data_IF_533089162462
#
_entry.id   IF_533089162462
#
_cell.length_a   1.000
_cell.length_b   1.000
_cell.length_c   1.000
_cell.angle_alpha   90.00
_cell.angle_beta   90.00
_cell.angle_gamma   90.00
#
_symmetry.space_group_name_H-M   'P 1'
#
loop_
_entity.id
_entity.type
_entity.pdbx_description
1 polymer ?
#
# COMPACT_ATOMS: atom_id res chain seq x y z
N UNK A 1 -53.47 14.30 5.49
CA UNK A 1 -52.98 14.89 4.39
C UNK A 1 -52.06 15.79 5.45
N UNK A 2 -50.30 15.83 5.02
CA UNK A 2 -49.69 17.00 6.06
C UNK A 2 -49.67 18.40 5.03
N UNK A 3 -49.75 19.10 5.78
CA UNK A 3 -50.17 20.70 5.61
C UNK A 3 -48.07 20.92 4.73
N UNK A 4 -48.11 21.69 3.72
CA UNK A 4 -47.07 22.18 3.20
C UNK A 4 -46.10 22.67 4.30
N UNK A 5 -46.72 23.46 4.93
CA UNK A 5 -45.57 23.72 6.16
C UNK A 5 -45.20 22.94 6.90
N UNK A 6 -45.80 21.27 7.30
CA UNK A 6 -45.35 20.28 7.90
C UNK A 6 -44.02 19.60 7.16
N UNK A 7 -44.19 19.22 6.21
CA UNK A 7 -43.25 19.07 5.01
C UNK A 7 -42.15 19.59 4.94
N UNK A 8 -42.18 20.50 4.51
CA UNK A 8 -40.53 21.51 4.84
C UNK A 8 -40.50 21.70 5.84
N UNK A 9 -40.96 21.58 7.41
CA UNK A 9 -40.33 21.47 8.86
C UNK A 9 -39.91 20.37 8.93
N UNK A 10 -40.53 19.12 7.87
CA UNK A 10 -39.90 17.99 8.59
C UNK A 10 -38.58 17.63 7.71
N UNK A 11 -38.71 18.30 6.20
CA UNK A 11 -37.44 18.61 5.59
C UNK A 11 -36.39 18.99 6.16
N UNK A 12 -36.58 20.32 6.42
CA UNK A 12 -35.36 20.74 7.09
C UNK A 12 -34.45 20.29 8.49
N UNK A 13 -35.32 19.60 9.28
CA UNK A 13 -35.09 18.68 10.28
C UNK A 13 -34.57 17.72 9.61
N UNK A 14 -34.64 17.03 8.67
CA UNK A 14 -34.02 15.93 7.99
C UNK A 14 -32.28 16.53 7.60
N UNK A 15 -32.38 17.86 7.14
CA UNK A 15 -31.06 18.25 6.42
C UNK A 15 -30.41 18.65 7.44
N UNK A 16 -30.82 19.56 8.50
CA UNK A 16 -30.12 19.50 9.86
C UNK A 16 -29.22 18.65 10.67
N UNK A 17 -30.00 17.34 10.70
CA UNK A 17 -29.63 15.93 11.28
C UNK A 17 -28.85 15.92 10.62
N UNK A 18 -28.83 15.13 8.99
CA UNK A 18 -27.36 14.66 8.01
C UNK A 18 -26.25 15.98 8.22
N UNK A 19 -26.41 16.80 8.04
CA UNK A 19 -25.55 17.71 7.75
C UNK A 19 -24.52 18.32 9.23
N UNK A 20 -25.54 17.69 10.07
CA UNK A 20 -24.69 17.32 10.96
C UNK A 20 -23.46 16.39 11.79
N UNK A 21 -24.35 15.15 11.37
CA UNK A 21 -23.79 14.09 11.19
C UNK A 21 -22.00 13.85 10.15
N UNK A 22 -22.42 14.83 8.67
CA UNK A 22 -20.99 14.84 8.25
C UNK A 22 -20.33 15.78 8.74
N UNK A 23 -20.36 16.83 10.01
CA UNK A 23 -19.88 17.26 10.53
C UNK A 23 -18.95 16.74 11.58
N UNK A 24 -20.07 15.43 12.12
CA UNK A 24 -18.83 14.95 12.81
C UNK A 24 -18.21 13.62 12.83
N UNK A 25 -18.58 12.98 11.48
CA UNK A 25 -18.15 11.50 11.01
C UNK A 25 -17.59 12.04 9.27
N UNK A 26 -16.21 11.29 9.17
CA UNK A 26 -15.28 11.72 8.08
C UNK A 26 -15.49 10.15 7.70
N UNK A 27 -15.03 9.93 6.56
CA UNK A 27 -14.96 8.55 5.40
C UNK A 27 -13.24 8.71 5.87
N UNK A 28 -12.26 7.42 5.90
CA UNK A 28 -10.81 7.14 6.02
C UNK A 28 -10.79 6.28 5.15
N UNK A 29 -9.78 6.42 4.30
CA UNK A 29 -9.57 5.16 3.01
C UNK A 29 -8.41 4.71 3.17
N UNK A 30 -7.77 3.56 2.98
CA UNK A 30 -6.21 3.25 3.11
C UNK A 30 -6.18 1.58 3.79
N UNK A 31 -5.62 2.03 4.23
CA UNK A 31 -4.72 0.51 5.06
C UNK A 31 -4.86 0.29 6.79
N UNK A 32 -5.56 -0.21 7.03
CA UNK A 32 -5.67 -0.42 8.79
C UNK A 32 -4.88 -1.51 9.42
N UNK A 33 -4.18 -0.81 10.82
CA UNK A 33 -3.59 -1.77 11.47
C UNK A 33 -3.16 -1.04 12.38
N UNK A 34 -2.64 -2.19 14.08
CA UNK A 34 -1.90 -1.61 14.96
C UNK A 34 -0.58 -0.78 14.91
N UNK A 35 0.06 -0.31 15.83
CA UNK A 35 1.22 0.22 16.02
C UNK A 35 2.40 -0.59 15.10
N UNK A 36 2.50 -2.24 15.58
CA UNK A 36 3.60 -2.93 15.29
C UNK A 36 3.01 -3.42 13.71
N UNK A 37 2.05 -3.26 13.35
CA UNK A 37 1.85 -3.72 11.71
C UNK A 37 2.90 -3.68 10.65
N UNK A 38 3.25 -5.01 10.24
CA UNK A 38 4.02 -5.13 9.27
C UNK A 38 3.32 -4.65 8.04
N UNK A 39 1.85 -4.78 7.78
CA UNK A 39 1.29 -4.01 6.40
C UNK A 39 1.70 -3.00 6.29
N UNK A 40 1.48 -2.09 7.96
CA UNK A 40 1.42 -0.43 7.56
C UNK A 40 2.89 -0.39 7.09
N UNK A 41 4.12 -1.28 8.10
CA UNK A 41 5.53 -0.93 7.66
C UNK A 41 5.56 -1.33 5.64
N UNK A 42 5.34 -1.89 5.34
CA UNK A 42 5.21 -2.85 3.94
C UNK A 42 4.63 -1.50 2.99
N UNK A 43 3.70 -0.96 3.57
CA UNK A 43 2.74 0.30 2.69
C UNK A 43 3.61 1.21 2.85
N UNK A 44 3.66 1.99 3.84
CA UNK A 44 4.89 3.17 3.86
C UNK A 44 6.15 2.74 3.24
N UNK A 45 6.85 1.82 2.89
CA UNK A 45 7.87 1.55 2.42
C UNK A 45 7.60 1.71 0.92
N UNK A 46 6.68 1.15 0.11
CA UNK A 46 6.19 1.32 -0.74
C UNK A 46 5.86 2.72 -0.75
N UNK A 47 4.96 3.23 -0.52
CA UNK A 47 4.38 4.77 -0.43
C UNK A 47 5.52 5.95 -0.44
N UNK A 48 6.40 6.14 0.12
CA UNK A 48 7.42 7.09 0.24
C UNK A 48 9.00 6.39 0.00
N UNK A 49 8.98 4.99 -0.33
CA UNK A 49 10.13 4.37 -0.32
C UNK A 49 11.04 4.24 0.38
N UNK A 50 12.26 3.42 0.98
CA UNK A 50 12.84 3.04 1.52
C UNK A 50 14.56 2.69 1.43
N UNK A 51 15.26 3.00 2.44
CA UNK A 51 16.14 2.67 2.17
C UNK A 51 16.54 0.94 3.64
N UNK A 52 17.64 0.38 2.41
CA UNK A 52 17.35 -1.07 3.30
C UNK A 52 18.73 -1.02 3.63
N UNK A 53 19.33 -0.98 5.04
CA UNK A 53 20.59 -1.27 5.57
C UNK A 53 21.27 -2.52 6.42
N UNK A 54 22.02 -2.81 6.32
CA UNK A 54 22.83 -3.85 7.13
C UNK A 54 22.13 -3.37 9.06
N UNK A 55 21.27 -4.51 9.64
CA UNK A 55 21.05 -4.27 11.12
C UNK A 55 22.41 -4.38 11.83
N UNK A 56 23.87 -5.83 11.39
CA UNK A 56 24.37 -6.11 11.69
C UNK A 56 25.17 -6.36 11.13
N UNK A 57 26.84 -6.29 11.42
CA UNK A 57 27.65 -6.03 10.10
C UNK A 57 28.10 -4.56 9.15
N UNK A 58 29.05 -4.93 8.31
CA UNK A 58 29.14 -4.08 7.19
C UNK A 58 28.22 -4.04 5.73
N UNK A 59 27.69 -5.10 5.43
CA UNK A 59 27.09 -5.72 4.75
C UNK A 59 25.64 -6.22 4.40
N UNK A 60 24.65 -5.81 3.67
CA UNK A 60 23.68 -6.80 3.37
C UNK A 60 23.90 -7.98 2.82
N UNK A 61 23.52 -9.37 3.22
CA UNK A 61 23.74 -10.54 2.57
C UNK A 61 22.48 -10.59 1.42
N UNK A 62 22.53 -10.68 0.24
CA UNK A 62 21.28 -10.32 -0.34
C UNK A 62 21.54 -11.79 -1.61
N UNK A 63 21.12 -13.12 -1.28
CA UNK A 63 20.83 -14.37 -1.99
C UNK A 63 21.15 -14.27 -3.60
N UNK A 64 21.82 -14.78 -3.94
CA UNK A 64 21.98 -14.92 -5.80
C UNK A 64 20.49 -16.40 -6.46
N UNK A 65 20.26 -15.97 -7.10
CA UNK A 65 19.08 -16.57 -7.73
C UNK A 65 19.95 -18.33 -8.09
N UNK A 66 20.81 -18.55 -7.94
CA UNK A 66 21.73 -19.87 -7.70
C UNK A 66 21.50 -20.35 -6.13
N UNK A 67 21.65 -20.04 -5.39
CA UNK A 67 21.56 -19.60 -3.83
C UNK A 67 19.95 -19.68 -3.36
N UNK A 68 19.13 -19.29 -3.78
CA UNK A 68 17.47 -19.16 -3.82
C UNK A 68 17.35 -20.71 -4.68
N UNK A 69 17.40 -20.87 -5.52
CA UNK A 69 17.06 -22.52 -6.46
C UNK A 69 17.53 -23.85 -5.50
N UNK A 70 18.73 -23.45 -5.56
CA UNK A 70 19.36 -24.84 -4.40
C UNK A 70 18.99 -24.66 -2.93
N UNK A 71 18.70 -23.59 -1.83
CA UNK A 71 18.46 -23.61 -0.68
C UNK A 71 17.38 -22.78 -0.39
N UNK A 72 16.21 -22.61 -0.93
CA UNK A 72 15.18 -21.96 -0.92
C UNK A 72 15.03 -20.71 -0.82
N UNK A 73 14.00 -20.11 -0.84
CA UNK A 73 14.34 -18.21 -0.61
C UNK A 73 14.75 -17.68 0.65
N UNK A 74 14.80 -18.41 1.70
CA UNK A 74 15.05 -17.89 2.98
C UNK A 74 16.58 -18.46 3.39
N UNK A 75 17.25 -18.73 2.62
CA UNK A 75 18.35 -18.95 2.55
C UNK A 75 19.65 -18.01 3.20
N UNK A 76 20.31 -18.58 4.02
CA UNK A 76 21.66 -17.56 4.95
C UNK A 76 22.39 -18.10 5.07
N UNK A 77 23.68 -17.68 4.83
CA UNK A 77 25.04 -18.04 5.31
C UNK A 77 25.63 -19.06 5.62
N UNK A 78 25.11 -19.43 6.97
CA UNK A 78 24.69 -20.16 7.73
C UNK A 78 24.65 -21.46 7.14
N UNK A 79 23.78 -21.79 6.18
CA UNK A 79 22.72 -22.70 5.74
C UNK A 79 23.82 -23.39 4.33
N UNK A 80 25.17 -22.71 3.94
CA UNK A 80 25.92 -22.91 2.87
C UNK A 80 26.93 -23.59 3.41
N UNK A 81 27.77 -24.57 3.41
CA UNK A 81 28.69 -25.28 3.66
C UNK A 81 30.16 -24.70 2.63
N UNK A 82 31.07 -24.33 3.51
CA UNK A 82 32.48 -23.73 2.58
C UNK A 82 31.88 -22.80 2.17
N UNK A 83 31.37 -21.73 2.49
CA UNK A 83 30.79 -20.32 2.29
C UNK A 83 32.09 -19.47 2.39
N UNK A 84 32.62 -18.54 1.75
CA UNK A 84 33.67 -17.52 1.94
C UNK A 84 33.28 -16.88 0.63
N UNK A 85 34.12 -15.46 1.56
CA UNK A 85 34.11 -13.97 0.89
C UNK A 85 35.14 -13.84 -0.06
N UNK A 86 35.97 -14.04 -1.02
CA UNK A 86 37.10 -14.03 -1.66
C UNK A 86 37.55 -12.15 -1.30
N UNK A 87 39.13 -12.56 -0.95
CA UNK A 87 39.77 -11.01 -0.62
C UNK A 87 39.20 -10.05 -1.50
N UNK A 88 38.92 -9.11 -1.11
CA UNK A 88 38.56 -7.29 -1.69
C UNK A 88 37.50 -7.59 -2.56
N UNK A 89 36.48 -8.85 -2.64
CA UNK A 89 35.47 -8.88 -3.03
C UNK A 89 33.96 -8.49 -2.79
N UNK A 90 33.20 -8.37 -3.33
CA UNK A 90 31.59 -8.11 -2.11
C UNK A 90 30.61 -9.14 -3.47
N UNK A 91 31.03 -10.51 -2.68
CA UNK A 91 30.33 -11.51 -2.68
C UNK A 91 30.67 -12.35 -1.94
N UNK A 92 30.03 -13.60 -1.85
CA UNK A 92 30.43 -14.64 -1.08
C UNK A 92 29.95 -16.03 -2.31
N UNK A 93 30.76 -17.21 -2.00
CA UNK A 93 31.40 -18.15 -2.65
C UNK A 93 31.19 -19.22 -2.29
N UNK A 94 30.88 -20.24 -3.03
CA UNK A 94 31.49 -21.84 -3.03
C UNK A 94 32.40 -22.32 -4.22
N UNK A 95 33.04 -23.35 -4.06
CA UNK A 95 33.95 -23.82 -4.98
C UNK A 95 33.22 -25.15 -5.25
N UNK A 96 32.50 -25.04 -6.32
CA UNK A 96 31.72 -26.47 -7.42
C UNK A 96 32.63 -26.38 -8.79
N UNK A 97 32.43 -28.32 -8.68
CA UNK A 97 33.39 -28.18 -9.78
C UNK A 97 34.24 -27.50 -10.32
N UNK A 98 35.14 -27.19 -9.43
CA UNK A 98 36.37 -26.29 -9.53
C UNK A 98 36.44 -24.76 -9.72
N UNK A 99 34.97 -24.38 -10.21
CA UNK A 99 34.53 -22.94 -10.05
C UNK A 99 33.92 -22.13 -9.34
N UNK A 100 34.17 -21.36 -9.54
CA UNK A 100 33.56 -20.34 -8.20
C UNK A 100 31.87 -19.44 -8.39
N UNK A 101 31.26 -20.21 -7.32
CA UNK A 101 29.83 -19.97 -7.35
C UNK A 101 29.39 -18.92 -6.44
N UNK A 102 28.60 -17.87 -7.22
CA UNK A 102 28.58 -16.24 -6.38
C UNK A 102 27.01 -17.33 -5.51
N UNK A 103 27.12 -17.20 -4.37
CA UNK A 103 25.80 -17.63 -3.32
C UNK A 103 25.10 -16.32 -2.96
N UNK A 104 25.73 -15.40 -2.64
CA UNK A 104 25.33 -14.01 -1.90
C UNK A 104 25.88 -12.80 -2.74
N UNK A 105 25.24 -11.85 -2.53
CA UNK A 105 26.08 -10.49 -2.60
C UNK A 105 26.07 -9.88 -1.54
N UNK A 106 27.15 -8.61 -1.63
CA UNK A 106 27.67 -8.34 -0.46
C UNK A 106 27.14 -7.08 -0.58
N UNK A 107 26.16 -6.01 -0.35
CA UNK A 107 25.56 -4.42 -0.57
C UNK A 107 25.38 -3.85 0.70
N UNK A 108 26.44 -2.23 0.56
CA UNK A 108 26.24 -1.57 1.44
C UNK A 108 24.93 -1.34 2.42
N UNK A 109 23.97 -0.86 0.87
CA UNK A 109 22.38 -0.96 1.02
C UNK A 109 21.81 -1.33 -0.12
N UNK A 110 20.50 -1.14 0.02
CA UNK A 110 19.51 -1.60 -1.39
C UNK A 110 18.30 -0.32 -1.05
N UNK A 111 17.93 -0.09 -2.05
CA UNK A 111 16.88 1.40 -2.23
C UNK A 111 15.81 0.50 -2.61
N UNK A 112 14.52 0.82 -2.01
CA UNK A 112 13.75 0.65 -2.41
C UNK A 112 12.60 1.68 -3.08
N UNK A 113 12.70 2.10 -4.27
CA UNK A 113 11.73 2.98 -4.83
C UNK A 113 10.31 3.19 -4.39
N UNK A 114 10.06 4.74 -4.00
CA UNK A 114 8.67 5.22 -3.64
C UNK A 114 7.71 4.60 -4.91
N UNK A 115 6.31 4.35 -4.79
CA UNK A 115 5.24 3.89 -5.11
C UNK A 115 4.23 4.98 -4.44
N UNK A 116 3.85 6.21 -4.97
CA UNK A 116 2.80 6.89 -4.47
C UNK A 116 1.24 6.35 -4.51
N UNK A 117 1.25 5.30 -4.46
CA UNK A 117 -0.33 4.68 -4.99
C UNK A 117 -1.43 5.55 -4.24
N UNK A 118 -1.18 6.17 -2.93
CA UNK A 118 -2.31 6.47 -1.95
C UNK A 118 -2.68 7.78 -2.16
N UNK A 119 -1.58 8.59 -2.64
CA UNK A 119 -1.31 10.04 -2.83
C UNK A 119 -1.83 10.47 -4.33
N UNK A 120 -1.19 9.31 -5.10
CA UNK A 120 -1.34 9.89 -7.20
C UNK A 120 -3.24 9.39 -7.21
N UNK A 121 -3.51 8.18 -6.42
CA UNK A 121 -4.85 7.50 -6.69
C UNK A 121 -6.26 9.35 -6.04
N UNK A 122 -5.73 10.07 -4.75
CA UNK A 122 -6.26 10.98 -4.55
C UNK A 122 -6.18 12.26 -5.32
N UNK A 123 -5.12 12.82 -5.62
CA UNK A 123 -4.60 13.77 -6.42
C UNK A 123 -5.34 13.43 -7.75
N UNK A 124 -5.51 12.66 -8.69
CA UNK A 124 -6.03 12.23 -9.89
C UNK A 124 -7.34 11.88 -9.76
N UNK A 125 -7.91 11.96 -9.25
CA UNK A 125 -9.61 11.60 -8.29
C UNK A 125 -10.15 12.91 -7.99
N UNK A 126 -9.44 13.75 -7.54
CA UNK A 126 -9.92 14.97 -6.95
C UNK A 126 -11.29 15.74 -6.88
N UNK A 127 -11.29 15.71 -8.36
CA UNK A 127 -12.61 16.43 -9.12
C UNK A 127 -13.67 15.69 -9.15
N UNK A 128 -13.26 14.13 -9.26
CA UNK A 128 -14.28 13.55 -9.21
C UNK A 128 -14.84 12.75 -7.61
N UNK A 129 -14.41 13.39 -6.78
CA UNK A 129 -14.63 12.94 -5.39
C UNK A 129 -15.61 14.39 -4.87
N UNK A 130 -15.14 15.24 -5.48
CA UNK A 130 -16.03 16.78 -5.57
C UNK A 130 -17.50 16.62 -6.01
N UNK A 131 -17.11 15.78 -7.43
CA UNK A 131 -18.76 15.33 -8.25
C UNK A 131 -19.88 15.22 -7.27
N UNK A 132 -19.13 13.60 -6.19
CA UNK A 132 -19.62 12.73 -5.91
C UNK A 132 -20.15 13.60 -4.30
N UNK A 133 -19.93 14.48 -3.61
CA UNK A 133 -20.24 15.16 -2.61
C UNK A 133 -21.12 16.37 -2.84
N UNK A 134 -21.19 17.05 -4.10
CA UNK A 134 -22.00 17.57 -4.28
C UNK A 134 -23.43 16.61 -4.57
N UNK A 135 -23.35 15.70 -5.81
CA UNK A 135 -24.36 15.21 -5.51
C UNK A 135 -24.84 14.23 -4.81
N UNK A 136 -24.02 13.49 -3.63
CA UNK A 136 -24.74 13.32 -1.91
C UNK A 136 -25.52 14.67 -1.21
N UNK A 137 -24.49 15.76 -1.90
CA UNK A 137 -25.58 16.66 -0.69
C UNK A 137 -27.12 17.31 -1.65
N UNK A 138 -27.26 16.91 -2.61
CA UNK A 138 -28.34 17.01 -3.28
C UNK A 138 -29.19 16.27 -3.26
N UNK A 139 -28.91 14.73 -3.32
CA UNK A 139 -29.76 13.76 -2.53
C UNK A 139 -30.22 13.81 -0.89
N UNK A 140 -29.44 14.85 -0.51
CA UNK A 140 -29.90 15.22 1.43
C UNK A 140 -31.08 16.04 1.18
N UNK A 141 -30.66 16.73 0.22
CA UNK A 141 -31.80 17.81 0.38
C UNK A 141 -33.29 17.69 -0.50
N UNK A 142 -32.98 16.84 -1.44
CA UNK A 142 -33.70 16.83 -2.19
C UNK A 142 -34.54 15.35 -2.39
N UNK A 143 -33.91 14.11 -2.13
CA UNK A 143 -34.30 12.85 -1.83
C UNK A 143 -34.16 11.91 -0.68
N UNK A 144 -34.11 12.60 0.59
CA UNK A 144 -33.96 12.35 1.58
C UNK A 144 -32.55 10.91 2.28
N UNK A 145 -31.88 11.42 1.26
CA UNK A 145 -30.35 10.81 1.27
C UNK A 145 -30.09 10.91 2.48
N UNK A 146 -28.68 9.95 3.14
CA UNK A 146 -28.14 10.62 4.36
C UNK A 146 -26.41 10.10 4.00
N UNK A 147 -26.19 11.31 5.04
CA UNK A 147 -24.33 11.76 5.48
C UNK A 147 -23.89 10.53 5.29
N UNK A 148 -24.27 9.56 5.59
CA UNK A 148 -23.89 7.79 6.02
C UNK A 148 -23.84 7.26 4.79
N UNK A 149 -24.54 7.60 3.47
CA UNK A 149 -24.07 6.86 2.26
C UNK A 149 -23.22 7.64 1.74
N UNK A 150 -23.48 9.17 1.62
CA UNK A 150 -22.49 9.62 1.29
C UNK A 150 -20.87 9.60 1.73
N UNK A 151 -20.68 8.93 2.40
CA UNK A 151 -19.62 8.95 2.99
C UNK A 151 -18.96 6.97 2.62
N UNK A 152 -20.37 6.39 2.56
CA UNK A 152 -20.12 5.03 2.46
C UNK A 152 -19.54 5.14 0.29
N UNK A 153 -20.25 5.83 -0.08
CA UNK A 153 -20.28 6.20 -1.46
C UNK A 153 -18.87 6.44 -1.80
N UNK A 154 -18.26 7.67 -1.42
CA UNK A 154 -16.70 7.74 -1.33
C UNK A 154 -15.99 6.99 -0.79
N UNK A 155 -16.08 6.22 0.05
CA UNK A 155 -15.05 5.26 0.77
C UNK A 155 -15.25 4.14 -0.23
N UNK A 156 -16.28 3.47 -0.74
CA UNK A 156 -15.74 2.43 -1.83
C UNK A 156 -15.41 3.08 -3.34
N UNK A 157 -15.55 4.65 -3.88
CA UNK A 157 -14.63 4.90 -4.71
C UNK A 157 -13.23 4.55 -4.37
N UNK A 158 -12.74 5.62 -3.39
CA UNK A 158 -11.61 5.85 -2.76
C UNK A 158 -10.59 3.99 -2.67
N UNK A 159 -11.24 3.73 -2.23
CA UNK A 159 -10.61 1.96 -2.33
C UNK A 159 -10.41 1.22 -3.75
N UNK A 160 -11.55 1.85 -4.59
CA UNK A 160 -11.31 1.03 -6.25
C UNK A 160 -10.28 2.12 -6.40
N UNK A 161 -10.05 3.38 -6.46
CA UNK A 161 -9.26 4.04 -7.20
C UNK A 161 -7.82 3.33 -6.53
N UNK A 162 -7.81 3.45 -5.55
CA UNK A 162 -6.14 3.33 -4.83
C UNK A 162 -5.97 1.64 -5.38
N UNK A 163 -6.85 1.07 -6.01
CA UNK A 163 -6.32 -0.15 -6.18
C UNK A 163 -6.31 -0.20 -7.47
N UNK A 164 -6.70 0.47 -8.01
CA UNK A 164 -6.72 1.00 -9.87
C UNK A 164 -4.91 1.35 -10.03
N UNK A 165 -4.72 2.54 -9.41
CA UNK A 165 -3.68 2.59 -9.06
C UNK A 165 -2.46 1.52 -8.68
N UNK A 166 -2.50 1.09 -7.80
CA UNK A 166 -1.73 0.28 -7.94
C UNK A 166 -1.57 -0.91 -8.63
N UNK A 167 -2.69 -0.88 -9.44
CA UNK A 167 -2.18 -1.64 -10.56
C UNK A 167 -1.89 -1.02 -12.06
N UNK A 168 -1.47 -0.19 -11.91
CA UNK A 168 -1.20 0.70 -13.16
C UNK A 168 0.00 0.78 -13.00
N UNK A 169 0.69 0.85 -11.65
CA UNK A 169 2.31 1.00 -11.35
C UNK A 169 3.13 -0.20 -11.62
N UNK A 170 3.51 -0.27 -12.90
CA UNK A 170 4.89 -0.89 -13.86
C UNK A 170 6.19 -0.13 -13.61
N UNK A 171 6.31 0.74 -12.91
CA UNK A 171 7.56 1.60 -12.97
C UNK A 171 7.75 2.54 -11.54
N UNK A 172 8.97 2.57 -10.96
CA UNK A 172 10.13 1.68 -11.22
C UNK A 172 9.40 0.10 -10.48
N UNK A 173 10.18 -0.76 -11.35
CA UNK A 173 9.88 -1.93 -11.29
C UNK A 173 10.90 -2.48 -10.68
N UNK A 174 11.23 -3.91 -10.10
CA UNK A 174 11.84 -4.25 -8.92
C UNK A 174 12.68 -3.82 -9.55
N UNK A 175 13.96 -4.01 -8.34
CA UNK A 175 15.55 -4.08 -8.54
C UNK A 175 16.02 -5.12 -9.51
N UNK A 176 17.05 -4.98 -10.51
CA UNK A 176 17.04 -6.07 -11.35
C UNK A 176 17.47 -7.33 -10.93
N UNK A 177 18.41 -7.47 -9.22
CA UNK A 177 18.36 -8.35 -8.70
C UNK A 177 17.18 -9.20 -8.73
N UNK A 178 16.21 -8.58 -8.01
CA UNK A 178 15.05 -8.54 -7.57
C UNK A 178 14.40 -9.55 -8.54
N UNK A 179 14.19 -8.80 -10.01
CA UNK A 179 13.59 -9.44 -11.27
C UNK A 179 14.27 -10.54 -11.43
N UNK A 180 15.80 -11.00 -11.39
CA UNK A 180 16.01 -11.98 -11.54
C UNK A 180 15.75 -13.52 -11.06
N UNK A 181 15.49 -13.00 -9.47
CA UNK A 181 15.33 -13.52 -8.03
C UNK A 181 13.82 -14.12 -8.22
N UNK A 182 13.04 -13.23 -9.13
CA UNK A 182 11.10 -13.44 -9.49
C UNK A 182 11.03 -14.01 -10.63
N UNK A 183 12.00 -14.19 -11.50
CA UNK A 183 11.42 -14.59 -12.99
C UNK A 183 11.16 -13.85 -13.52
N UNK A 184 11.59 -12.42 -14.08
CA UNK A 184 11.30 -11.74 -14.70
C UNK A 184 9.57 -10.77 -13.88
N UNK A 185 8.91 -11.04 -12.78
CA UNK A 185 8.11 -10.37 -12.37
C UNK A 185 8.69 -8.81 -11.62
N UNK A 186 7.48 -7.96 -12.49
CA UNK A 186 7.97 -6.69 -12.28
C UNK A 186 7.19 -5.45 -12.04
N UNK A 187 5.86 -6.64 -11.32
CA UNK A 187 4.93 -5.49 -10.63
C UNK A 187 4.67 -5.84 -8.73
N UNK A 188 5.86 -4.97 -8.19
CA UNK A 188 6.08 -5.19 -6.75
C UNK A 188 4.61 -5.33 -5.70
N UNK A 189 3.57 -4.73 -6.26
CA UNK A 189 2.48 -4.39 -5.57
C UNK A 189 1.38 -5.50 -5.68
N UNK A 190 0.80 -6.17 -6.87
CA UNK A 190 0.43 -7.10 -7.35
C UNK A 190 1.27 -8.32 -6.66
N UNK A 191 2.62 -8.70 -6.90
CA UNK A 191 3.44 -10.02 -6.92
C UNK A 191 3.53 -10.03 -5.11
N UNK A 192 3.50 -9.07 -4.23
CA UNK A 192 2.88 -9.64 -2.67
C UNK A 192 1.78 -10.26 -2.53
N UNK A 193 1.16 -10.61 -3.24
CA UNK A 193 -0.28 -11.51 -3.01
C UNK A 193 -1.19 -11.21 -2.25
N UNK A 194 -1.56 -9.72 -1.58
CA UNK A 194 -2.07 -9.69 -0.70
C UNK A 194 -2.19 -8.19 -0.47
N UNK A 195 -1.57 -7.33 -0.86
CA UNK A 195 -1.61 -5.54 -0.12
C UNK A 195 -2.64 -4.92 -0.77
N UNK A 196 -2.98 -5.04 -1.95
CA UNK A 196 -4.37 -4.67 -2.80
C UNK A 196 -5.64 -4.85 -1.96
N UNK A 197 -5.35 -6.40 -1.35
CA UNK A 197 -7.25 -6.84 -0.98
C UNK A 197 -6.92 -6.17 0.08
N UNK A 198 -5.77 -5.43 1.35
CA UNK A 198 -6.30 -4.79 2.84
C UNK A 198 -6.23 -3.46 1.94
N UNK A 199 -6.69 -3.04 0.89
CA UNK A 199 -7.27 -1.82 0.91
C UNK A 199 -8.81 -1.12 1.83
N UNK A 200 -9.17 -0.93 2.02
CA UNK A 200 -10.39 -1.21 3.04
C UNK A 200 -10.41 1.19 3.39
N UNK A 201 -12.09 0.86 3.45
CA UNK A 201 -12.50 2.06 4.61
C UNK A 201 -13.37 1.80 5.82
N UNK A 202 -12.94 3.46 6.44
CA UNK A 202 -14.01 3.35 7.54
C UNK A 202 -15.17 4.25 8.00
N UNK A 203 -15.57 4.39 8.35
CA UNK A 203 -16.47 5.86 8.57
C UNK A 203 -16.31 6.31 10.25
N UNK A 204 -14.75 7.14 10.62
CA UNK A 204 -15.35 7.50 11.91
C UNK A 204 -15.47 8.73 12.49
N UNK A 205 -15.65 9.37 13.56
CA UNK A 205 -15.60 10.46 14.68
C UNK A 205 -14.61 11.13 13.67
N UNK A 206 -14.92 12.40 13.75
CA UNK A 206 -13.52 13.29 13.30
C UNK A 206 -13.07 13.47 15.08
N UNK A 207 -11.81 13.38 14.63
CA UNK A 207 -10.64 13.63 15.71
C UNK A 207 -10.40 11.77 16.33
N UNK A 208 -10.97 10.74 15.70
CA UNK A 208 -10.59 9.43 16.33
C UNK A 208 -9.68 8.56 15.15
N UNK A 209 -8.49 9.50 14.57
CA UNK A 209 -7.48 8.87 13.74
C UNK A 209 -6.44 8.79 15.36
N UNK A 210 -6.72 7.46 15.64
CA UNK A 210 -5.32 7.22 15.96
C UNK A 210 -3.79 6.30 14.95
#
# INVERSE_FOLDING_TARGET
>A
MKDAFQEVDDSLLHIEREMKYLNEYQVVIGFFGDEDSQLLEIVRANEYGADIVPKKGKYLWVPSSYAIKKYGKSVKPSDIPHLFVPKNKRVACITENKELVVCFYLLKKSRIPARAFIRKAFLDNQQKYKRYVLAGIDKICYENGTGKELLTTLGKLGVSDIREEMKRWYKPGNAPLTIDNKKGVNNPLVDTGGLIKHVTWKILPIGEIK
#
